data_IF_055241524178
#
_entry.id   IF_055241524178
#
_cell.length_a   1.000
_cell.length_b   1.000
_cell.length_c   1.000
_cell.angle_alpha   90.00
_cell.angle_beta   90.00
_cell.angle_gamma   90.00
#
_symmetry.space_group_name_H-M   'P 1'
#
loop_
_entity.id
_entity.type
_entity.pdbx_description
1 polymer ?
#
# COMPACT_ATOMS: atom_id res chain seq x y z
N UNK A 1 -3.16 -26.71 4.26
CA UNK A 1 -2.76 -26.73 5.79
C UNK A 1 -1.13 -25.69 6.00
N UNK A 2 -0.98 -24.62 6.26
CA UNK A 2 -2.54 -23.98 6.95
C UNK A 2 -1.79 -22.27 6.82
N UNK A 3 -2.80 -21.69 6.26
CA UNK A 3 -2.49 -19.98 5.88
C UNK A 3 -3.50 -19.56 6.69
N UNK A 4 -2.19 -19.10 8.13
CA UNK A 4 -2.44 -18.28 8.55
C UNK A 4 -1.01 -17.27 8.92
N UNK A 5 -1.53 -16.48 8.04
CA UNK A 5 -0.83 -14.90 8.58
C UNK A 5 -2.29 -14.05 9.37
N UNK A 6 -1.65 -13.83 10.64
CA UNK A 6 -2.39 -13.55 11.65
C UNK A 6 -3.18 -12.28 11.52
N UNK A 7 -2.87 -11.36 10.71
CA UNK A 7 -3.72 -9.81 10.15
C UNK A 7 -4.63 -10.29 8.69
N UNK A 8 -4.71 -11.37 8.98
CA UNK A 8 -5.83 -11.86 7.62
C UNK A 8 -7.02 -12.29 7.73
N UNK A 9 -7.82 -11.02 8.82
CA UNK A 9 -9.39 -11.64 9.34
C UNK A 9 -9.96 -10.99 8.20
N UNK A 10 -11.60 -11.99 8.20
CA UNK A 10 -12.43 -11.83 7.38
C UNK A 10 -13.19 -10.60 6.39
N UNK A 11 -12.01 -9.61 7.08
CA UNK A 11 -12.54 -7.69 6.65
C UNK A 11 -12.05 -7.38 5.18
N UNK A 12 -10.78 -8.32 4.61
CA UNK A 12 -10.32 -7.81 3.23
C UNK A 12 -11.34 -9.16 2.13
N UNK A 13 -11.75 -8.37 1.12
CA UNK A 13 -11.74 -9.67 0.08
C UNK A 13 -10.79 -10.08 -0.65
N UNK A 14 -10.91 -11.25 -1.49
CA UNK A 14 -9.92 -11.42 -2.30
C UNK A 14 -9.37 -10.64 -2.85
N UNK A 15 -9.57 -9.89 -3.82
CA UNK A 15 -9.03 -8.80 -4.26
C UNK A 15 -7.33 -7.86 -3.33
N UNK A 16 -8.35 -7.55 -2.05
CA UNK A 16 -7.48 -6.82 -1.02
C UNK A 16 -6.23 -7.68 -1.30
N UNK A 17 -6.45 -8.97 -0.91
CA UNK A 17 -5.13 -10.00 -0.55
C UNK A 17 -4.82 -10.00 -1.50
N UNK A 18 -5.23 -9.99 -2.62
CA UNK A 18 -4.16 -10.13 -3.63
C UNK A 18 -2.89 -8.97 -4.09
N UNK A 19 -3.42 -7.86 -3.84
CA UNK A 19 -2.99 -6.41 -3.76
C UNK A 19 -2.22 -6.17 -2.40
N UNK A 20 -2.12 -7.28 -2.00
CA UNK A 20 -1.09 -7.35 -1.00
C UNK A 20 0.05 -7.72 -1.24
N UNK A 21 -0.45 -8.88 -2.32
CA UNK A 21 1.01 -9.18 -2.57
C UNK A 21 1.96 -8.39 -3.61
N UNK A 22 1.82 -7.63 -4.06
CA UNK A 22 2.12 -6.50 -5.05
C UNK A 22 3.65 -5.87 -4.16
N UNK A 23 4.57 -5.83 -5.38
CA UNK A 23 6.05 -5.34 -4.82
C UNK A 23 5.79 -4.01 -4.94
N UNK A 24 6.32 -3.43 -3.62
CA UNK A 24 6.74 -2.00 -3.33
C UNK A 24 8.08 -1.87 -4.02
N UNK A 25 8.04 -0.22 -4.40
CA UNK A 25 9.60 0.02 -4.61
C UNK A 25 10.65 0.80 -3.05
N UNK A 26 11.33 -0.31 -3.08
CA UNK A 26 12.31 0.32 -0.96
C UNK A 26 13.38 1.37 -1.85
N UNK A 27 13.16 2.57 -1.09
CA UNK A 27 14.24 3.77 -1.50
C UNK A 27 14.77 3.79 0.22
N UNK A 28 16.20 4.81 0.00
CA UNK A 28 16.47 5.04 1.13
C UNK A 28 16.38 6.86 1.10
N UNK A 29 16.68 7.65 2.00
CA UNK A 29 15.61 8.97 2.32
C UNK A 29 15.84 9.69 1.36
N UNK A 30 16.86 9.47 0.31
CA UNK A 30 17.37 10.28 -0.44
C UNK A 30 16.51 9.63 -1.64
N UNK A 31 15.43 8.89 -1.79
CA UNK A 31 14.80 8.59 -2.86
C UNK A 31 15.54 7.64 -3.72
N UNK A 32 16.35 7.36 -3.34
CA UNK A 32 17.26 6.11 -4.49
C UNK A 32 16.63 5.07 -4.46
N UNK A 33 15.89 3.83 -5.52
CA UNK A 33 16.12 2.54 -5.18
C UNK A 33 17.30 2.05 -4.79
N UNK A 34 17.10 1.08 -3.52
CA UNK A 34 17.63 0.16 -2.68
C UNK A 34 17.15 -1.35 -3.04
N UNK A 35 15.89 -1.55 -3.75
CA UNK A 35 15.22 -2.82 -3.75
C UNK A 35 13.72 -2.74 -4.14
N UNK A 36 13.20 -3.85 -3.60
CA UNK A 36 11.49 -4.22 -3.58
C UNK A 36 11.39 -5.23 -2.57
N UNK A 37 9.82 -5.11 -2.05
CA UNK A 37 9.32 -6.25 -1.04
C UNK A 37 8.21 -6.29 -1.53
N UNK A 38 6.85 -7.22 -0.40
CA UNK A 38 5.79 -7.44 -0.83
C UNK A 38 5.01 -5.95 0.27
N UNK A 39 4.02 -5.88 -0.29
CA UNK A 39 3.29 -4.45 0.32
C UNK A 39 2.78 -4.65 1.54
N UNK A 40 2.05 -5.89 2.04
CA UNK A 40 2.21 -6.29 3.66
C UNK A 40 3.66 -6.32 4.44
N UNK A 41 4.78 -7.01 3.68
CA UNK A 41 5.78 -6.63 4.39
C UNK A 41 6.35 -5.52 4.77
N UNK A 42 5.90 -4.57 3.85
CA UNK A 42 6.42 -3.08 3.92
C UNK A 42 5.97 -2.57 4.88
N UNK A 43 4.46 -2.76 5.22
CA UNK A 43 3.49 -2.12 6.43
C UNK A 43 3.54 -2.67 7.69
N UNK A 44 3.95 -3.95 7.53
CA UNK A 44 4.31 -4.60 9.47
C UNK A 44 4.98 -3.84 10.09
N UNK A 45 4.87 -3.84 11.25
CA UNK A 45 5.69 -3.36 12.06
C UNK A 45 6.01 -2.01 12.39
N UNK A 46 7.02 -1.49 11.98
CA UNK A 46 7.54 -0.12 11.80
C UNK A 46 7.70 0.24 10.53
N UNK A 47 6.93 -0.72 9.85
CA UNK A 47 7.34 -0.15 8.21
C UNK A 47 8.76 -0.19 7.59
N UNK A 48 8.77 -0.31 5.74
CA UNK A 48 10.05 -0.39 5.41
C UNK A 48 9.76 1.09 4.43
N UNK A 49 10.76 1.85 4.34
CA UNK A 49 11.00 3.05 3.37
C UNK A 49 10.36 2.35 2.28
N UNK A 50 9.42 3.02 1.35
CA UNK A 50 8.95 2.62 0.32
C UNK A 50 8.68 3.84 -0.40
N UNK A 51 8.69 3.81 -1.69
CA UNK A 51 8.17 5.12 -2.65
C UNK A 51 6.38 4.70 -2.86
N UNK A 52 5.57 5.99 -3.02
CA UNK A 52 4.34 6.25 -2.67
C UNK A 52 4.34 7.53 -3.38
N UNK A 53 2.64 7.45 -3.63
CA UNK A 53 2.46 8.11 -4.19
C UNK A 53 1.11 8.93 -3.67
N UNK A 54 0.52 10.20 -4.72
CA UNK A 54 -0.21 10.66 -4.02
C UNK A 54 -1.37 11.93 -5.18
N UNK A 55 -2.47 11.67 -5.51
CA UNK A 55 -3.00 12.10 -6.31
C UNK A 55 -4.13 13.24 -6.21
N UNK A 56 -4.14 14.69 -6.32
CA UNK A 56 -4.88 15.52 -6.03
C UNK A 56 -6.16 15.90 -7.30
N UNK A 57 -7.19 15.49 -7.12
CA UNK A 57 -7.93 15.61 -8.27
C UNK A 57 -8.77 16.87 -8.08
N UNK A 58 -9.27 17.26 -9.32
CA UNK A 58 -10.17 18.72 -8.98
C UNK A 58 -10.76 18.70 -10.06
N UNK A 59 -12.57 18.95 -10.05
CA UNK A 59 -13.28 18.98 -11.30
C UNK A 59 -12.81 20.63 -11.98
N UNK A 60 -13.70 20.80 -13.16
CA UNK A 60 -13.10 22.07 -13.48
C UNK A 60 -13.95 23.42 -12.17
N UNK A 61 -15.16 23.14 -11.66
CA UNK A 61 -15.04 24.43 -10.34
C UNK A 61 -14.10 24.07 -9.53
N UNK A 62 -13.05 23.33 -9.79
CA UNK A 62 -11.97 23.65 -8.72
C UNK A 62 -12.01 23.32 -7.03
N UNK A 63 -13.49 22.49 -7.56
CA UNK A 63 -13.67 21.14 -6.08
C UNK A 63 -13.01 20.28 -6.03
N UNK A 64 -11.96 19.75 -4.89
CA UNK A 64 -11.34 18.72 -4.56
C UNK A 64 -12.15 17.04 -4.49
N UNK A 65 -11.70 16.34 -5.05
CA UNK A 65 -12.14 14.91 -4.81
C UNK A 65 -11.61 14.29 -3.67
N UNK A 66 -12.47 14.24 -2.39
CA UNK A 66 -11.77 13.58 -1.01
C UNK A 66 -12.45 12.39 -1.51
N UNK A 67 -11.97 11.08 -0.89
CA UNK A 67 -11.71 9.31 -0.81
C UNK A 67 -11.82 9.12 0.05
N UNK A 68 -13.37 8.22 0.45
CA UNK A 68 -13.20 7.69 1.70
C UNK A 68 -13.10 6.32 1.38
N UNK A 69 -12.18 5.87 2.02
CA UNK A 69 -11.41 4.20 2.28
C UNK A 69 -12.46 3.51 2.42
N UNK A 70 -12.90 2.26 2.05
CA UNK A 70 -13.71 1.03 2.13
C UNK A 70 -13.34 0.69 3.53
#
# INVERSE_FOLDING_TARGET
MSKNSPFLDDEYDESQSEMMNEMVILVDENDFQIGSMSKVDSHIGEGTLHRAFSVLLFNSSQELLIHKRA
#
